data_IF_750444631385
#
_entry.id   IF_750444631385
#
_cell.length_a   1.000
_cell.length_b   1.000
_cell.length_c   1.000
_cell.angle_alpha   90.00
_cell.angle_beta   90.00
_cell.angle_gamma   90.00
#
_symmetry.space_group_name_H-M   'P 1'
#
loop_
_entity.id
_entity.type
_entity.pdbx_description
1 polymer ?
#
# COMPACT_ATOMS: atom_id res chain seq x y z
N UNK A 1 -30.00 60.52 33.29
CA UNK A 1 -29.63 59.73 33.85
C UNK A 1 -29.50 58.57 32.63
N UNK A 2 -28.14 57.88 32.01
CA UNK A 2 -27.58 57.08 31.03
C UNK A 2 -27.14 55.88 31.95
N UNK A 3 -27.61 54.74 31.97
CA UNK A 3 -27.46 53.63 32.04
C UNK A 3 -26.48 52.77 31.34
N UNK A 4 -25.25 52.78 31.78
CA UNK A 4 -24.17 51.86 31.15
C UNK A 4 -24.19 50.25 31.67
N UNK A 5 -24.79 49.30 30.81
CA UNK A 5 -24.21 48.11 30.54
C UNK A 5 -23.46 47.79 30.67
N UNK A 6 -22.54 47.27 30.65
CA UNK A 6 -21.35 46.69 30.60
C UNK A 6 -21.08 45.12 29.92
N UNK A 7 -20.40 44.52 28.96
CA UNK A 7 -20.82 43.71 28.75
C UNK A 7 -19.74 42.86 29.69
N UNK A 8 -20.47 41.20 29.82
CA UNK A 8 -19.90 40.49 30.98
C UNK A 8 -18.64 39.55 30.08
N UNK A 9 -17.78 39.22 30.59
CA UNK A 9 -17.18 38.17 30.44
C UNK A 9 -16.88 36.83 30.76
N UNK A 10 -17.63 35.91 29.85
CA UNK A 10 -18.26 34.73 29.98
C UNK A 10 -17.99 34.17 28.78
N UNK A 11 -17.79 34.54 27.28
CA UNK A 11 -17.51 33.61 26.32
C UNK A 11 -16.13 33.50 25.57
N UNK A 12 -15.13 34.22 26.50
CA UNK A 12 -13.61 34.36 26.12
C UNK A 12 -12.97 32.96 26.63
N UNK A 13 -14.00 32.13 27.50
CA UNK A 13 -13.24 30.93 28.23
C UNK A 13 -13.58 29.64 27.74
N UNK A 14 -14.52 29.49 26.64
CA UNK A 14 -14.77 28.24 26.08
C UNK A 14 -13.32 28.07 24.84
N UNK A 15 -12.95 29.04 24.11
CA UNK A 15 -12.14 28.98 23.54
C UNK A 15 -10.90 28.43 23.77
N UNK A 16 -10.27 28.58 24.91
CA UNK A 16 -8.77 27.84 25.29
C UNK A 16 -8.73 26.83 25.53
N UNK A 17 -9.50 26.07 25.68
CA UNK A 17 -9.55 24.49 26.25
C UNK A 17 -9.36 23.27 25.19
N UNK A 18 -9.71 23.89 23.51
CA UNK A 18 -9.63 23.41 22.39
C UNK A 18 -7.95 22.69 22.29
N UNK A 19 -7.29 23.86 22.82
CA UNK A 19 -6.06 23.52 22.43
C UNK A 19 -4.64 22.43 22.55
N UNK A 20 -5.67 21.99 23.46
CA UNK A 20 -4.55 21.27 24.78
C UNK A 20 -4.50 19.85 24.42
N UNK A 21 -5.45 19.19 23.33
CA UNK A 21 -5.50 17.66 23.37
C UNK A 21 -5.06 16.83 22.09
N UNK A 22 -4.22 18.12 21.15
CA UNK A 22 -3.58 17.92 20.24
C UNK A 22 -2.02 17.08 20.39
N UNK A 23 -1.16 17.12 21.46
CA UNK A 23 -0.13 16.49 22.04
C UNK A 23 0.05 15.27 22.70
N UNK A 24 -0.34 14.33 22.43
CA UNK A 24 -0.23 12.67 22.86
C UNK A 24 -0.23 11.79 21.72
N UNK A 25 -0.03 12.46 20.53
CA UNK A 25 0.15 11.39 19.10
C UNK A 25 1.27 11.53 18.75
N UNK A 26 2.63 12.13 19.62
CA UNK A 26 4.27 12.65 18.96
C UNK A 26 4.93 11.29 19.67
N UNK A 27 5.34 9.93 18.70
CA UNK A 27 6.00 9.00 19.54
C UNK A 27 8.10 9.32 19.30
N UNK A 28 8.72 9.54 19.99
CA UNK A 28 10.06 9.11 20.11
C UNK A 28 10.59 7.74 19.00
N UNK A 29 11.57 8.16 18.47
CA UNK A 29 11.85 6.89 17.90
C UNK A 29 12.88 6.42 19.00
N UNK A 30 13.28 5.28 19.40
CA UNK A 30 13.63 4.85 20.56
C UNK A 30 15.36 4.61 20.04
N UNK A 31 15.67 4.57 18.69
CA UNK A 31 16.76 4.65 18.04
C UNK A 31 17.24 5.75 17.65
N UNK A 32 16.79 6.94 17.64
CA UNK A 32 17.33 7.71 17.12
C UNK A 32 16.88 9.20 17.76
N UNK A 33 15.92 9.28 18.75
CA UNK A 33 15.27 10.25 19.32
C UNK A 33 14.81 11.56 18.95
N UNK A 34 14.21 11.19 17.35
CA UNK A 34 13.74 12.14 16.59
C UNK A 34 11.94 11.83 17.29
N UNK A 35 11.16 12.88 17.18
CA UNK A 35 10.04 12.88 17.47
C UNK A 35 9.29 13.13 15.93
N UNK A 36 8.51 11.72 15.78
CA UNK A 36 7.75 11.24 14.72
C UNK A 36 6.22 10.77 15.20
N UNK A 37 5.72 11.50 14.22
CA UNK A 37 4.04 11.22 13.93
C UNK A 37 3.81 9.76 14.58
N UNK A 38 3.01 9.24 14.89
CA UNK A 38 2.94 7.40 15.23
C UNK A 38 2.56 7.53 13.82
N UNK A 39 2.42 6.35 13.35
CA UNK A 39 2.36 5.38 12.40
C UNK A 39 0.84 5.25 12.05
N UNK A 40 -0.07 5.19 12.99
CA UNK A 40 -1.33 4.97 13.59
C UNK A 40 -1.96 6.35 13.14
N UNK A 41 -1.71 7.70 13.56
CA UNK A 41 -2.17 8.94 13.26
C UNK A 41 -1.64 9.28 11.94
N UNK A 42 -1.10 8.67 10.92
CA UNK A 42 -0.43 8.98 9.32
C UNK A 42 -1.36 8.30 9.02
N UNK A 43 -1.30 6.73 9.54
CA UNK A 43 -2.41 5.93 8.65
C UNK A 43 -3.63 6.28 8.46
N UNK A 44 -4.23 7.09 10.22
CA UNK A 44 -5.92 7.85 10.18
C UNK A 44 -5.90 9.29 9.39
N UNK A 45 -4.70 9.67 9.19
CA UNK A 45 -4.78 10.95 8.04
C UNK A 45 -4.76 10.66 6.77
N UNK A 46 -3.71 9.75 6.14
CA UNK A 46 -3.92 8.96 5.10
C UNK A 46 -5.63 8.24 4.30
N UNK A 47 -6.13 7.73 5.28
CA UNK A 47 -7.48 7.49 5.60
C UNK A 47 -8.19 8.51 5.16
N UNK A 48 -7.89 9.20 5.77
CA UNK A 48 -9.40 10.53 5.48
C UNK A 48 -9.25 10.92 4.64
N UNK A 49 -7.85 11.17 4.16
CA UNK A 49 -7.69 12.15 2.69
C UNK A 49 -8.12 11.14 2.17
N UNK A 50 -7.70 9.53 1.69
CA UNK A 50 -7.81 9.08 0.79
C UNK A 50 -9.14 8.89 0.38
N UNK A 51 -10.03 8.59 1.58
CA UNK A 51 -11.37 8.13 1.80
C UNK A 51 -12.59 9.63 0.93
N UNK A 52 -11.61 10.69 1.16
CA UNK A 52 -12.53 12.22 0.92
C UNK A 52 -12.60 12.12 -0.66
N UNK A 53 -11.04 11.42 -1.25
CA UNK A 53 -10.94 11.65 -2.90
C UNK A 53 -12.17 10.81 -3.28
N UNK A 54 -12.27 9.36 -3.12
CA UNK A 54 -13.14 8.40 -3.31
C UNK A 54 -14.63 8.87 -3.17
N UNK A 55 -15.08 9.01 -1.82
CA UNK A 55 -15.96 10.33 -1.38
C UNK A 55 -16.83 10.74 -2.66
N UNK A 56 -15.54 12.03 -3.03
CA UNK A 56 -15.88 13.06 -3.57
C UNK A 56 -16.47 12.29 -5.16
N UNK A 57 -15.42 11.56 -6.01
CA UNK A 57 -15.54 10.95 -6.84
C UNK A 57 -16.62 10.64 -7.35
N UNK A 58 -17.17 9.72 -5.92
CA UNK A 58 -19.02 8.95 -6.33
C UNK A 58 -19.66 9.81 -5.69
N UNK A 59 -19.42 10.59 -4.84
CA UNK A 59 -20.44 11.75 -4.36
C UNK A 59 -20.97 12.16 -5.82
N UNK A 60 -20.12 12.62 -6.96
CA UNK A 60 -20.05 13.26 -8.03
C UNK A 60 -20.95 13.11 -9.30
N UNK A 61 -20.90 11.20 -8.76
CA UNK A 61 -20.94 10.54 -10.02
C UNK A 61 -22.16 9.27 -9.67
N UNK A 62 -22.90 9.46 -8.68
CA UNK A 62 -23.47 8.65 -7.96
C UNK A 62 -24.62 9.20 -6.88
N UNK A 63 -25.69 9.97 -7.30
CA UNK A 63 -27.00 10.54 -6.16
C UNK A 63 -27.01 12.12 -6.99
N UNK A 64 -26.97 13.12 -5.58
CA UNK A 64 -27.46 14.43 -5.85
C UNK A 64 -25.95 15.54 -6.54
N UNK A 65 -25.33 14.55 -6.76
CA UNK A 65 -23.62 15.40 -7.89
C UNK A 65 -23.40 16.60 -5.98
N UNK A 66 -23.10 16.11 -4.70
CA UNK A 66 -22.51 16.70 -4.12
C UNK A 66 -21.43 16.19 -3.46
N UNK A 67 -20.30 16.45 -4.32
CA UNK A 67 -18.94 15.97 -3.79
C UNK A 67 -18.67 16.30 -2.57
N UNK A 68 -18.58 17.70 -2.07
CA UNK A 68 -18.79 17.72 -0.68
C UNK A 68 -19.17 16.72 0.18
N UNK A 69 -20.60 16.53 0.26
CA UNK A 69 -20.80 15.61 1.28
C UNK A 69 -20.07 14.29 0.99
N UNK A 70 -19.88 13.69 0.02
CA UNK A 70 -19.11 12.64 -1.02
C UNK A 70 -17.52 12.08 -0.09
N UNK A 71 -17.24 13.23 -0.22
CA UNK A 71 -16.02 13.67 0.62
C UNK A 71 -15.89 13.68 2.18
N UNK A 72 -16.65 14.40 2.62
CA UNK A 72 -16.49 14.71 3.86
C UNK A 72 -17.30 13.05 4.63
N UNK A 73 -18.02 12.68 4.15
CA UNK A 73 -18.67 11.15 4.33
C UNK A 73 -17.44 10.16 4.23
N UNK A 74 -16.79 10.36 2.99
CA UNK A 74 -15.52 9.45 2.70
C UNK A 74 -14.40 9.43 3.69
N UNK A 75 -14.50 11.07 3.77
CA UNK A 75 -12.85 11.38 5.12
C UNK A 75 -13.18 10.98 6.32
N UNK A 76 -14.76 10.89 7.37
CA UNK A 76 -14.98 10.35 8.39
C UNK A 76 -14.73 8.48 8.44
N UNK A 77 -15.25 8.08 7.41
CA UNK A 77 -15.34 6.61 7.51
C UNK A 77 -13.70 6.02 7.10
N UNK A 78 -13.40 6.83 6.42
CA UNK A 78 -11.74 6.67 5.52
C UNK A 78 -10.69 6.65 7.14
N UNK A 79 -10.99 7.72 7.78
CA UNK A 79 -10.63 8.32 8.50
C UNK A 79 -10.18 7.25 10.02
N UNK A 80 -11.70 6.48 10.29
CA UNK A 80 -11.98 5.61 11.64
C UNK A 80 -10.93 4.36 10.84
N UNK A 81 -11.51 3.83 9.90
CA UNK A 81 -10.71 2.66 9.10
C UNK A 81 -9.39 2.36 9.07
N UNK A 82 -8.95 3.83 8.50
CA UNK A 82 -7.32 4.10 7.96
C UNK A 82 -6.73 4.19 9.21
N UNK A 83 -7.19 4.20 10.36
CA UNK A 83 -6.31 4.15 11.99
C UNK A 83 -5.82 2.73 12.01
N UNK A 84 -7.17 1.74 12.10
CA UNK A 84 -6.80 0.25 12.63
C UNK A 84 -6.23 -0.49 10.97
N UNK A 85 -6.57 0.02 9.60
CA UNK A 85 -5.58 -0.63 9.02
C UNK A 85 -3.84 -0.23 8.81
N UNK A 86 -4.05 0.92 9.25
CA UNK A 86 -2.44 1.62 9.28
C UNK A 86 -1.82 0.54 10.00
N UNK A 87 -2.24 0.59 11.25
CA UNK A 87 -1.68 -0.16 12.03
C UNK A 87 -1.57 -1.54 11.74
N UNK A 88 -2.39 -2.29 10.86
CA UNK A 88 -2.26 -3.60 10.62
C UNK A 88 -1.35 -3.75 9.54
N UNK A 89 -1.46 -2.87 8.49
CA UNK A 89 -0.26 -3.10 7.36
C UNK A 89 1.26 -2.52 7.86
N UNK A 90 0.71 -1.24 9.10
CA UNK A 90 2.48 -1.57 9.29
C UNK A 90 3.16 -2.34 10.32
N UNK A 91 2.38 -3.50 10.66
CA UNK A 91 2.46 -4.69 10.99
C UNK A 91 3.14 -5.70 9.82
N UNK A 92 2.15 -5.53 8.99
CA UNK A 92 2.67 -6.59 7.88
C UNK A 92 3.77 -5.73 7.28
N UNK A 93 3.73 -4.61 7.07
CA UNK A 93 5.24 -4.36 6.50
C UNK A 93 6.65 -4.94 7.06
N UNK A 94 6.22 -3.71 8.61
CA UNK A 94 7.41 -4.26 9.36
C UNK A 94 8.09 -6.34 9.72
N UNK A 95 7.24 -6.94 9.54
CA UNK A 95 7.67 -8.14 9.42
C UNK A 95 7.97 -8.77 7.49
N UNK A 96 7.55 -7.94 7.16
CA UNK A 96 7.96 -8.64 5.23
C UNK A 96 9.50 -7.67 5.30
N UNK A 97 9.86 -6.65 5.66
CA UNK A 97 11.09 -6.23 5.76
C UNK A 97 11.93 -7.44 6.87
N UNK A 98 11.70 -7.96 7.71
CA UNK A 98 12.40 -8.64 8.61
C UNK A 98 12.66 -9.56 7.66
N UNK A 99 11.63 -11.00 7.04
CA UNK A 99 11.38 -11.72 6.68
C UNK A 99 12.46 -11.70 5.46
N UNK A 100 12.60 -10.58 5.07
CA UNK A 100 13.28 -10.62 3.55
C UNK A 100 14.37 -9.57 3.31
N UNK A 101 14.68 -9.36 4.65
CA UNK A 101 16.47 -8.62 4.92
C UNK A 101 17.49 -10.11 4.05
N UNK A 102 17.82 -8.79 3.13
CA UNK A 102 18.89 -9.53 2.34
C UNK A 102 18.46 -10.52 1.32
N UNK A 103 17.34 -10.51 0.91
CA UNK A 103 16.17 -11.68 -0.21
C UNK A 103 16.44 -10.97 -1.41
N UNK A 104 17.08 -10.00 -1.72
CA UNK A 104 16.99 -8.97 -3.00
C UNK A 104 15.50 -8.19 -3.36
N UNK A 105 14.33 -8.87 -2.25
CA UNK A 105 13.20 -7.97 -2.56
C UNK A 105 13.42 -6.50 -1.99
N UNK A 106 13.03 -5.90 -2.32
CA UNK A 106 12.49 -4.69 -2.16
C UNK A 106 10.93 -4.54 -1.61
N UNK A 107 10.54 -3.61 -0.35
CA UNK A 107 9.50 -3.89 0.14
C UNK A 107 9.10 -1.61 -0.05
N UNK A 108 8.30 -1.41 -0.25
CA UNK A 108 7.80 -0.27 -0.40
C UNK A 108 6.48 -0.22 -0.02
N UNK A 109 6.37 0.70 0.92
CA UNK A 109 4.97 1.39 1.37
C UNK A 109 4.18 2.39 0.30
N UNK A 110 3.00 2.20 0.24
CA UNK A 110 2.43 3.45 -0.64
C UNK A 110 0.74 3.84 -0.36
N UNK A 111 1.12 4.58 0.08
CA UNK A 111 -0.53 4.53 0.99
C UNK A 111 -0.51 3.55 2.06
N UNK A 112 -2.01 2.92 1.92
CA UNK A 112 -2.38 2.17 2.74
C UNK A 112 -2.19 0.12 1.80
N UNK A 113 -0.89 0.38 0.96
CA UNK A 113 -0.94 -0.78 0.00
C UNK A 113 0.85 -0.77 0.33
N UNK A 114 1.03 -2.04 0.29
CA UNK A 114 2.32 -2.72 0.28
C UNK A 114 3.30 -3.49 -0.86
N UNK A 115 4.21 -2.81 -1.41
CA UNK A 115 4.76 -3.32 -2.95
C UNK A 115 5.82 -3.90 -2.36
N UNK A 116 5.85 -5.32 -3.05
CA UNK A 116 7.19 -6.38 -2.79
C UNK A 116 7.35 -6.61 -4.41
N UNK A 117 8.73 -5.52 -4.42
CA UNK A 117 8.91 -5.38 -6.20
C UNK A 117 10.10 -7.07 -5.67
N UNK A 118 10.39 -7.90 -7.04
CA UNK A 118 11.07 -9.38 -7.09
C UNK A 118 11.57 -8.73 -8.74
N UNK A 119 12.93 -8.44 -8.61
CA UNK A 119 13.48 -8.48 -9.90
C UNK A 119 13.84 -9.91 -10.58
N UNK A 120 13.65 -9.74 -11.88
CA UNK A 120 13.09 -11.13 -12.84
C UNK A 120 14.47 -11.92 -12.01
N UNK A 121 16.02 -11.24 -12.50
CA UNK A 121 17.14 -12.44 -12.13
C UNK A 121 17.34 -12.94 -10.89
N UNK A 122 16.54 -12.85 -9.91
CA UNK A 122 16.52 -13.51 -8.58
C UNK A 122 15.72 -14.13 -8.76
N UNK A 123 14.61 -14.02 -8.80
CA UNK A 123 13.34 -14.77 -9.50
C UNK A 123 12.98 -15.99 -10.53
N UNK A 124 13.58 -15.52 -11.80
CA UNK A 124 13.48 -16.61 -12.80
C UNK A 124 14.78 -17.02 -13.60
N UNK A 125 14.60 -17.88 -14.06
CA UNK A 125 15.41 -17.65 -15.49
C UNK A 125 15.15 -17.48 -16.65
N UNK A 126 15.88 -16.79 -17.27
CA UNK A 126 16.32 -16.38 -18.75
C UNK A 126 15.33 -16.64 -19.61
N UNK A 127 13.77 -16.11 -20.03
CA UNK A 127 12.99 -16.24 -21.08
C UNK A 127 11.95 -17.41 -20.72
N UNK A 128 11.93 -17.25 -18.97
CA UNK A 128 11.51 -18.75 -18.09
C UNK A 128 10.33 -17.82 -17.10
N UNK A 129 9.16 -18.32 -17.24
CA UNK A 129 8.33 -18.15 -16.04
C UNK A 129 8.53 -19.52 -14.96
N UNK A 130 9.48 -20.42 -15.11
CA UNK A 130 9.66 -20.92 -13.60
C UNK A 130 10.91 -20.45 -12.27
N UNK A 131 10.27 -20.42 -11.59
CA UNK A 131 10.67 -20.19 -10.69
C UNK A 131 12.06 -20.48 -10.04
N UNK A 132 12.80 -19.71 -9.69
CA UNK A 132 14.03 -20.34 -9.53
C UNK A 132 14.24 -21.01 -7.89
N UNK A 133 14.79 -22.69 -7.78
CA UNK A 133 14.78 -23.23 -6.24
C UNK A 133 15.29 -22.04 -5.19
N UNK A 134 16.23 -21.02 -5.64
CA UNK A 134 16.98 -20.28 -4.47
C UNK A 134 16.25 -19.18 -4.17
N UNK A 135 15.01 -18.92 -4.57
CA UNK A 135 13.86 -17.67 -4.72
C UNK A 135 12.66 -18.44 -3.96
N UNK A 136 12.78 -19.92 -4.03
CA UNK A 136 11.50 -20.59 -3.34
C UNK A 136 11.57 -20.27 -1.67
N UNK A 137 12.45 -20.08 -1.38
CA UNK A 137 12.75 -19.99 0.55
C UNK A 137 11.58 -18.81 0.66
N UNK A 138 12.17 -17.16 0.07
CA UNK A 138 11.72 -16.14 -0.08
C UNK A 138 10.26 -16.09 -0.19
N UNK A 139 9.88 -16.77 -1.20
CA UNK A 139 8.65 -17.04 -1.50
C UNK A 139 7.60 -17.77 -0.29
N UNK A 140 8.70 -18.53 0.64
CA UNK A 140 8.07 -19.40 1.85
C UNK A 140 7.25 -17.74 2.89
N UNK A 141 8.74 -17.31 2.89
CA UNK A 141 8.75 -16.47 4.30
C UNK A 141 7.50 -15.34 4.06
N UNK A 142 7.45 -14.88 2.29
CA UNK A 142 6.55 -13.91 1.60
C UNK A 142 4.87 -15.03 2.39
N UNK A 143 4.86 -16.19 1.80
CA UNK A 143 3.72 -16.76 2.05
C UNK A 143 3.43 -17.16 3.76
N UNK A 144 4.55 -16.95 4.16
CA UNK A 144 4.05 -16.88 6.30
C UNK A 144 3.52 -15.62 6.56
N UNK A 145 4.01 -14.43 6.24
CA UNK A 145 3.21 -13.48 6.66
C UNK A 145 1.78 -12.90 6.04
N UNK A 146 2.21 -13.15 4.69
CA UNK A 146 0.39 -13.40 3.79
C UNK A 146 -0.60 -14.12 4.74
N UNK A 147 -0.52 -15.43 5.18
CA UNK A 147 -1.16 -16.21 5.87
C UNK A 147 -1.11 -15.58 7.68
N UNK A 148 -0.32 -15.01 8.16
CA UNK A 148 -0.47 -14.27 9.31
C UNK A 148 -1.76 -13.20 9.35
N UNK A 149 -0.86 -12.51 8.21
CA UNK A 149 -2.48 -11.43 7.90
C UNK A 149 -3.41 -11.50 6.62
N UNK A 150 -4.44 -12.17 6.90
CA UNK A 150 -5.46 -12.49 6.26
C UNK A 150 -6.34 -11.64 5.42
N UNK A 151 -6.15 -10.50 6.21
CA UNK A 151 -7.09 -9.15 5.77
C UNK A 151 -6.58 -8.08 4.55
N UNK A 152 -6.41 -8.91 3.25
CA UNK A 152 -5.47 -8.11 2.32
C UNK A 152 -6.06 -8.96 1.12
N UNK A 153 -5.67 -8.57 -0.26
CA UNK A 153 -5.90 -8.95 -1.37
C UNK A 153 -4.54 -9.05 -1.66
N UNK A 154 -3.82 -10.00 -2.69
CA UNK A 154 -2.72 -10.12 -2.90
C UNK A 154 -2.95 -9.95 -4.59
N UNK A 155 -2.54 -8.95 -5.39
CA UNK A 155 -1.99 -8.27 -6.61
C UNK A 155 -0.96 -9.12 -7.15
N UNK A 156 -0.53 -10.34 -7.55
CA UNK A 156 0.71 -10.35 -8.59
C UNK A 156 1.10 -9.67 -10.06
N UNK A 157 1.56 -8.70 -10.19
CA UNK A 157 1.78 -8.41 -11.43
C UNK A 157 2.91 -8.41 -12.09
N UNK A 158 2.97 -9.01 -13.28
CA UNK A 158 4.12 -9.33 -14.42
C UNK A 158 4.32 -8.49 -15.00
N UNK A 159 5.81 -7.96 -15.21
CA UNK A 159 6.43 -7.21 -16.24
C UNK A 159 7.39 -8.11 -17.13
N UNK A 160 7.65 -7.22 -18.31
CA UNK A 160 8.50 -7.46 -18.94
C UNK A 160 9.66 -6.02 -19.33
N UNK A 161 10.63 -6.03 -20.35
CA UNK A 161 11.51 -4.84 -20.56
C UNK A 161 10.83 -4.86 -22.59
N UNK A 162 10.89 -4.20 -23.28
CA UNK A 162 10.55 -4.21 -24.50
C UNK A 162 10.77 -5.05 -26.13
N UNK A 163 11.90 -6.09 -24.87
CA UNK A 163 12.68 -6.93 -26.25
C UNK A 163 11.52 -8.14 -26.54
N UNK A 164 11.26 -8.12 -27.64
CA UNK A 164 10.32 -9.35 -28.52
C UNK A 164 8.72 -8.97 -28.59
N UNK A 165 7.99 -9.15 -28.94
CA UNK A 165 7.13 -9.06 -29.40
C UNK A 165 6.02 -8.48 -28.29
N UNK A 166 4.82 -7.39 -27.99
CA UNK A 166 4.24 -7.31 -27.43
C UNK A 166 3.10 -8.03 -26.85
N UNK A 167 2.19 -9.37 -27.71
CA UNK A 167 2.04 -10.55 -28.22
C UNK A 167 2.99 -11.26 -26.88
N UNK A 168 4.09 -11.71 -26.89
CA UNK A 168 5.27 -12.99 -26.51
C UNK A 168 5.19 -12.04 -24.96
N UNK A 169 5.52 -11.10 -24.61
CA UNK A 169 5.47 -10.15 -23.74
C UNK A 169 4.39 -9.90 -22.43
N UNK A 170 2.94 -10.10 -23.34
CA UNK A 170 2.13 -10.05 -22.65
C UNK A 170 1.71 -11.67 -21.75
N UNK A 171 2.00 -12.51 -22.93
CA UNK A 171 2.17 -13.94 -22.28
C UNK A 171 3.05 -14.49 -21.04
N UNK A 172 4.09 -13.88 -21.51
CA UNK A 172 5.34 -14.10 -20.66
C UNK A 172 5.25 -13.80 -19.32
N UNK A 173 4.91 -12.23 -19.22
CA UNK A 173 4.54 -11.65 -18.02
C UNK A 173 3.28 -12.43 -17.04
N UNK A 174 2.21 -12.54 -17.57
CA UNK A 174 1.03 -13.65 -17.08
C UNK A 174 1.64 -14.81 -16.47
N UNK A 175 2.42 -15.41 -17.25
CA UNK A 175 2.82 -16.76 -17.02
C UNK A 175 3.75 -16.89 -15.67
N UNK A 176 4.43 -15.56 -15.75
CA UNK A 176 5.29 -15.46 -14.30
C UNK A 176 4.31 -14.98 -13.29
N UNK A 177 3.38 -14.26 -13.10
CA UNK A 177 2.23 -13.56 -11.77
C UNK A 177 2.09 -14.80 -11.60
N UNK A 178 1.11 -15.57 -12.79
CA UNK A 178 1.07 -16.89 -12.31
C UNK A 178 1.26 -18.15 -11.49
N UNK A 179 2.64 -17.91 -11.94
CA UNK A 179 3.85 -19.10 -11.15
C UNK A 179 4.05 -18.41 -9.88
N UNK A 180 4.00 -17.10 -9.50
CA UNK A 180 4.25 -16.63 -8.40
C UNK A 180 2.80 -16.62 -7.22
N UNK A 181 1.93 -16.28 -7.97
CA UNK A 181 0.51 -17.14 -7.63
C UNK A 181 0.63 -18.45 -7.05
N UNK A 182 0.53 -19.14 -7.97
CA UNK A 182 0.53 -20.77 -7.70
C UNK A 182 1.04 -21.28 -6.49
N UNK A 183 2.25 -20.58 -6.12
CA UNK A 183 3.70 -20.57 -5.09
C UNK A 183 3.13 -19.75 -4.35
N UNK A 184 2.35 -18.98 -3.77
CA UNK A 184 2.03 -18.42 -2.67
C UNK A 184 0.57 -19.19 -1.84
N UNK A 185 -0.25 -19.79 -3.22
CA UNK A 185 -1.06 -20.28 -2.92
C UNK A 185 -0.47 -21.88 -2.52
N UNK A 186 0.38 -22.44 -2.67
CA UNK A 186 1.12 -23.68 -2.16
C UNK A 186 1.77 -23.49 -0.96
N UNK A 187 1.62 -22.16 -0.73
CA UNK A 187 2.06 -21.81 1.13
C UNK A 187 1.47 -21.34 1.93
N UNK A 188 -0.33 -22.03 1.27
CA UNK A 188 -1.30 -22.08 2.34
C UNK A 188 -1.90 -20.67 1.97
N UNK A 189 -1.27 -19.33 1.40
CA UNK A 189 -2.20 -18.13 1.09
C UNK A 189 -3.68 -18.43 0.22
N UNK A 190 -4.95 -17.88 0.81
CA UNK A 190 -6.23 -18.55 -0.07
C UNK A 190 -6.20 -17.68 -1.14
N UNK A 191 -6.72 -19.07 -2.21
CA UNK A 191 -6.96 -18.43 -3.58
C UNK A 191 -7.27 -17.25 -4.02
N UNK A 192 -8.49 -17.27 -3.25
CA UNK A 192 -9.49 -16.27 -3.03
C UNK A 192 -9.04 -14.55 -3.20
N UNK A 193 -7.71 -14.71 -2.40
CA UNK A 193 -7.11 -13.63 -1.89
C UNK A 193 -5.92 -12.78 -3.17
N UNK A 194 -6.08 -13.64 -4.05
CA UNK A 194 -4.44 -14.02 -5.45
C UNK A 194 -5.04 -13.30 -6.55
N UNK A 195 -4.90 -12.20 -7.16
CA UNK A 195 -5.08 -12.00 -8.43
C UNK A 195 -3.87 -12.05 -9.14
N UNK A 196 -3.68 -12.70 -10.37
CA UNK A 196 -2.60 -12.66 -11.11
C UNK A 196 -2.59 -11.89 -12.75
N UNK A 197 -1.78 -11.13 -12.83
CA UNK A 197 -1.84 -9.98 -14.40
C UNK A 197 -0.43 -10.11 -14.51
N UNK A 198 -0.61 -10.16 -16.32
CA UNK A 198 0.38 -9.49 -16.68
C UNK A 198 0.16 -8.38 -17.63
N UNK A 199 1.21 -7.50 -17.78
CA UNK A 199 1.34 -6.16 -18.14
C UNK A 199 2.35 -6.11 -19.42
N UNK A 200 3.40 -7.17 -20.14
CA UNK A 200 4.19 -7.08 -20.09
C UNK A 200 5.16 -5.66 -20.78
N UNK A 201 5.14 -5.19 -21.18
CA UNK A 201 6.09 -4.22 -21.23
C UNK A 201 5.21 -2.58 -21.73
N UNK A 202 4.01 -2.80 -21.04
CA UNK A 202 3.25 -1.84 -21.43
C UNK A 202 3.60 -0.25 -19.76
N UNK A 203 4.21 -1.10 -18.76
CA UNK A 203 4.10 -0.22 -17.79
C UNK A 203 6.12 -0.80 -16.95
N UNK A 204 6.52 0.43 -18.11
CA UNK A 204 7.83 0.50 -17.36
C UNK A 204 7.85 1.59 -16.30
N UNK A 205 9.35 0.92 -15.84
CA UNK A 205 9.41 2.07 -14.80
C UNK A 205 11.39 2.36 -14.72
N UNK A 206 12.12 2.28 -15.81
CA UNK A 206 12.88 2.58 -16.24
C UNK A 206 12.99 2.73 -17.35
N UNK A 207 14.00 3.28 -18.87
CA UNK A 207 14.09 3.73 -19.93
C UNK A 207 14.31 1.87 -20.19
N UNK A 208 13.66 1.76 -21.47
CA UNK A 208 13.79 0.15 -22.52
C UNK A 208 14.97 0.74 -23.44
N UNK A 209 15.77 1.56 -23.31
CA UNK A 209 17.26 2.23 -24.16
C UNK A 209 18.56 1.46 -23.35
N UNK A 210 18.91 0.79 -22.00
CA UNK A 210 19.71 0.83 -21.45
C UNK A 210 19.34 -0.59 -21.18
N UNK A 211 20.70 -1.68 -20.51
CA UNK A 211 20.94 -2.83 -20.14
C UNK A 211 20.16 -2.34 -19.12
N UNK A 212 20.74 -1.51 -17.66
CA UNK A 212 19.89 -1.71 -16.62
C UNK A 212 19.21 -1.10 -16.56
N UNK A 213 18.24 -0.36 -17.25
CA UNK A 213 16.71 0.11 -17.87
C UNK A 213 15.94 -0.99 -17.73
N UNK A 214 15.73 -1.79 -18.76
CA UNK A 214 15.57 -3.13 -19.33
C UNK A 214 15.65 -3.87 -18.05
N UNK A 215 17.01 -4.82 -17.10
CA UNK A 215 16.58 -4.99 -15.91
C UNK A 215 15.86 -4.83 -15.09
N UNK A 216 15.56 -3.46 -14.53
CA UNK A 216 14.39 -3.16 -14.05
C UNK A 216 12.94 -3.66 -14.59
N UNK A 217 12.84 -2.95 -15.47
CA UNK A 217 11.37 -3.48 -15.77
C UNK A 217 11.25 -5.19 -16.00
N UNK A 218 12.19 -5.85 -16.43
CA UNK A 218 11.95 -7.29 -16.17
C UNK A 218 11.57 -7.71 -14.47
N UNK A 219 10.67 -7.40 -13.92
CA UNK A 219 10.31 -7.70 -12.60
C UNK A 219 8.90 -8.40 -12.83
N UNK A 220 8.53 -8.89 -11.38
CA UNK A 220 7.36 -9.22 -10.43
C UNK A 220 6.96 -8.23 -9.54
N UNK A 221 6.01 -7.98 -9.53
CA UNK A 221 5.40 -6.94 -8.06
C UNK A 221 4.17 -8.13 -7.27
N UNK A 222 4.49 -7.64 -6.23
CA UNK A 222 3.03 -8.21 -5.55
C UNK A 222 2.93 -6.66 -4.77
N UNK A 223 1.44 -6.60 -5.20
CA UNK A 223 0.55 -5.52 -4.08
C UNK A 223 -0.41 -5.95 -3.18
N UNK A 224 0.35 -5.80 -2.26
CA UNK A 224 -0.60 -6.26 -0.96
C UNK A 224 -1.49 -4.82 -0.56
N UNK A 225 -2.86 -5.27 -0.58
CA UNK A 225 -3.70 -4.23 -0.20
C UNK A 225 -5.14 -4.77 0.75
N UNK A 226 -5.10 -3.54 1.63
CA UNK A 226 -6.56 -3.67 2.56
C UNK A 226 -7.84 -4.35 2.10
N UNK A 227 -8.49 -5.65 2.46
CA UNK A 227 -9.74 -5.84 2.30
C UNK A 227 -10.67 -4.91 2.63
N UNK A 228 -11.83 -4.58 2.00
CA UNK A 228 -13.12 -3.89 2.41
C UNK A 228 -14.12 -4.68 2.98
#
# INVERSE_FOLDING_TARGET
>A
MKSSSSPRPRLLAAALAAAFSLSSCVTENPYTGEQQISKTTAGALGGAAGGALLGAVIGNNVGDGDAGRGALIGAALGGIAGGSIGNYMDQQESMLRQELRASGVSVTRQGNNIILNMPHDITFNTGSSRIKTSFSRTLTSVGIVLRKFNQTTVLVHGHTDSDGSAFYNMGLSRDRASSVSNALAGQGVHPSRLVARGFGESQPIASNNSAAGKAKNRRVEIHIAPRS
#
